data_IF_173239262479
#
_entry.id   IF_173239262479
#
_cell.length_a   1.000
_cell.length_b   1.000
_cell.length_c   1.000
_cell.angle_alpha   90.00
_cell.angle_beta   90.00
_cell.angle_gamma   90.00
#
_symmetry.space_group_name_H-M   'P 1'
#
loop_
_entity.id
_entity.type
_entity.pdbx_description
1 polymer ?
#
# COMPACT_ATOMS: atom_id res chain seq x y z
N UNK A 1 2.50 -13.66 0.98
CA UNK A 1 1.43 -12.94 1.16
C UNK A 1 0.87 -12.90 -0.47
N UNK A 2 0.00 -12.21 -0.49
CA UNK A 2 -0.90 -12.31 -1.85
C UNK A 2 -1.26 -11.45 -1.75
N UNK A 3 -1.08 -11.11 -3.54
CA UNK A 3 -1.66 -9.75 -4.10
C UNK A 3 -2.94 -9.57 -5.18
N UNK A 4 -3.48 -8.52 -5.21
CA UNK A 4 -4.01 -8.45 -6.56
C UNK A 4 -4.56 -6.94 -6.85
N UNK A 5 -4.70 -6.82 -8.09
CA UNK A 5 -4.28 -5.43 -8.41
C UNK A 5 -5.18 -4.94 -9.58
N UNK A 6 -6.18 -4.64 -9.92
CA UNK A 6 -7.21 -3.77 -10.24
C UNK A 6 -7.38 -2.12 -10.36
N UNK A 7 -7.48 -1.72 -12.17
CA UNK A 7 -7.08 -0.34 -12.24
C UNK A 7 -8.87 -0.19 -12.56
N UNK A 8 -8.86 1.18 -12.37
CA UNK A 8 -10.58 1.39 -13.02
C UNK A 8 -10.19 2.95 -12.62
N UNK A 9 -10.82 3.70 -13.09
CA UNK A 9 -11.03 5.47 -13.23
C UNK A 9 -9.83 5.76 -12.70
N UNK A 10 -8.50 5.61 -13.16
CA UNK A 10 -7.17 6.28 -13.09
C UNK A 10 -6.22 5.65 -11.60
N UNK A 11 -7.17 4.64 -11.20
CA UNK A 11 -7.21 4.35 -9.56
C UNK A 11 -6.73 2.90 -10.04
N UNK A 12 -4.88 2.42 -9.37
CA UNK A 12 -5.03 0.86 -9.08
C UNK A 12 -5.34 0.66 -7.06
N UNK A 13 -5.96 -0.15 -7.53
CA UNK A 13 -6.58 -0.86 -6.60
C UNK A 13 -5.28 -2.00 -5.96
N UNK A 14 -4.48 -2.14 -4.94
CA UNK A 14 -3.87 -3.27 -4.39
C UNK A 14 -4.63 -3.97 -3.41
N UNK A 15 -5.12 -5.49 -3.65
CA UNK A 15 -5.36 -6.04 -2.22
C UNK A 15 -4.21 -6.72 -2.28
N UNK A 16 -3.87 -6.55 -0.46
CA UNK A 16 -2.92 -7.27 -0.14
C UNK A 16 -3.49 -8.55 1.39
N UNK A 17 -2.84 -9.46 1.04
CA UNK A 17 -3.73 -10.83 1.94
C UNK A 17 -2.50 -11.37 2.56
N UNK A 18 -3.14 -11.50 4.26
CA UNK A 18 -1.57 -12.26 4.87
C UNK A 18 -0.92 -11.92 5.47
N UNK A 19 0.10 -12.08 5.39
CA UNK A 19 1.40 -11.45 6.58
C UNK A 19 1.92 -10.12 5.82
N UNK A 20 2.10 -9.14 5.97
CA UNK A 20 2.70 -8.09 5.57
C UNK A 20 4.43 -7.96 5.81
N UNK A 21 5.04 -8.80 6.20
CA UNK A 21 6.55 -8.45 6.92
C UNK A 21 7.71 -8.41 5.77
N UNK A 22 8.60 -8.75 6.49
CA UNK A 22 9.98 -8.43 4.93
C UNK A 22 10.04 -9.64 4.14
N UNK A 23 9.14 -10.65 4.19
CA UNK A 23 9.36 -11.97 3.16
C UNK A 23 8.52 -10.86 2.40
N UNK A 24 7.90 -10.25 2.74
CA UNK A 24 6.81 -9.76 1.43
C UNK A 24 7.19 -8.76 0.66
N UNK A 25 8.42 -8.45 0.73
CA UNK A 25 9.19 -7.36 -0.26
C UNK A 25 9.00 -7.47 -1.67
N UNK A 26 9.12 -8.52 -2.27
CA UNK A 26 9.15 -8.73 -3.79
C UNK A 26 7.86 -8.81 -4.27
N UNK A 27 6.93 -9.37 -3.66
CA UNK A 27 5.16 -9.92 -3.66
C UNK A 27 4.79 -8.08 -3.69
N UNK A 28 4.80 -7.26 -2.77
CA UNK A 28 4.33 -5.70 -2.36
C UNK A 28 4.77 -4.97 -3.68
N UNK A 29 6.37 -5.49 -4.14
CA UNK A 29 7.05 -4.33 -5.44
C UNK A 29 6.24 -5.01 -6.33
N UNK A 30 6.42 -5.67 -6.54
CA UNK A 30 5.83 -6.85 -7.83
C UNK A 30 4.55 -6.27 -8.64
N UNK A 31 3.72 -6.20 -7.41
CA UNK A 31 2.05 -5.81 -7.15
C UNK A 31 1.94 -4.25 -7.10
N UNK A 32 2.68 -3.43 -7.40
CA UNK A 32 2.84 -1.81 -7.61
C UNK A 32 3.78 -1.92 -9.13
N UNK A 33 4.14 -2.36 -9.45
CA UNK A 33 5.59 -1.42 -10.31
C UNK A 33 4.52 -1.72 -11.83
N UNK A 34 3.67 -2.39 -11.86
CA UNK A 34 2.70 -1.72 -13.34
C UNK A 34 2.05 -0.80 -13.23
N UNK A 35 1.02 -0.24 -12.17
CA UNK A 35 0.56 0.64 -12.00
C UNK A 35 1.07 2.26 -11.66
N UNK A 36 2.14 1.69 -11.08
CA UNK A 36 3.05 3.15 -10.43
C UNK A 36 3.81 3.70 -12.08
N UNK A 37 4.04 2.89 -13.24
CA UNK A 37 4.47 3.28 -14.04
C UNK A 37 3.63 3.71 -15.47
N UNK A 38 2.27 3.57 -15.39
CA UNK A 38 0.93 3.54 -16.14
C UNK A 38 0.86 5.23 -15.95
N UNK A 39 0.82 5.51 -17.37
CA UNK A 39 0.58 7.54 -17.11
C UNK A 39 -1.28 7.30 -16.45
N UNK A 40 -2.13 6.48 -17.22
CA UNK A 40 -3.61 6.76 -17.08
C UNK A 40 -3.92 6.59 -15.23
N UNK A 41 -2.59 6.24 -14.59
CA UNK A 41 -3.13 5.62 -13.50
C UNK A 41 -2.51 7.28 -12.31
N UNK A 42 -3.64 7.75 -11.56
CA UNK A 42 -2.94 8.88 -11.11
C UNK A 42 -3.25 8.33 -9.66
N UNK A 43 -3.66 7.55 -8.56
CA UNK A 43 -3.44 6.76 -7.23
C UNK A 43 -3.62 5.57 -7.17
N UNK A 44 -2.74 4.98 -6.15
CA UNK A 44 -2.62 3.60 -5.81
C UNK A 44 -3.25 3.68 -4.61
N UNK A 45 -4.61 2.61 -4.29
CA UNK A 45 -5.19 2.34 -3.54
C UNK A 45 -4.50 1.12 -2.16
N UNK A 46 -4.03 0.78 -1.44
CA UNK A 46 -3.51 -0.55 -0.71
C UNK A 46 -4.34 -0.79 0.52
N UNK A 47 -5.21 -1.75 -0.26
CA UNK A 47 -6.09 -2.25 0.40
C UNK A 47 -5.46 -3.53 1.47
N UNK A 48 -5.50 -3.29 2.96
CA UNK A 48 -5.13 -3.74 3.92
C UNK A 48 -5.68 -4.87 4.59
N UNK A 49 -6.93 -4.92 3.89
CA UNK A 49 -8.18 -5.33 4.84
C UNK A 49 -8.15 -7.38 5.13
N UNK A 50 -7.55 -7.68 3.95
CA UNK A 50 -7.14 -9.07 4.27
C UNK A 50 -5.42 -9.28 5.14
N UNK A 51 -4.88 -8.07 5.70
CA UNK A 51 -3.71 -8.21 6.44
C UNK A 51 -3.77 -8.52 7.75
N UNK A 52 -3.39 -9.81 8.15
CA UNK A 52 -3.42 -9.95 9.74
C UNK A 52 -2.48 -9.37 10.55
N UNK A 53 -0.91 -8.98 9.70
CA UNK A 53 -0.10 -8.45 10.59
C UNK A 53 0.85 -8.33 9.68
N UNK A 54 1.45 -6.92 9.87
CA UNK A 54 2.36 -6.08 9.56
C UNK A 54 3.31 -5.55 10.84
N UNK A 55 5.05 -6.22 10.60
CA UNK A 55 6.11 -5.54 10.62
C UNK A 55 6.66 -4.52 10.39
N UNK A 56 7.52 -3.49 11.16
CA UNK A 56 8.19 -2.54 10.99
C UNK A 56 8.52 -2.39 9.58
N UNK A 57 9.31 -3.30 9.03
CA UNK A 57 9.79 -4.04 7.29
C UNK A 57 8.38 -3.11 6.31
N UNK A 58 7.46 -3.45 6.68
CA UNK A 58 6.20 -3.03 5.84
C UNK A 58 5.83 -2.03 5.75
N UNK A 59 6.05 -1.29 7.29
CA UNK A 59 5.86 0.42 7.22
C UNK A 59 7.44 0.91 6.63
N UNK A 60 7.94 0.54 6.32
CA UNK A 60 8.94 0.74 5.52
C UNK A 60 9.29 0.54 3.74
N UNK A 61 8.32 -0.03 3.49
CA UNK A 61 7.86 -0.60 2.03
C UNK A 61 6.48 0.46 1.56
N UNK A 62 5.50 0.43 2.24
CA UNK A 62 4.68 1.78 2.48
C UNK A 62 5.11 3.43 1.88
N UNK A 63 6.28 3.51 2.82
CA UNK A 63 7.15 4.94 2.90
C UNK A 63 7.62 4.85 1.34
N UNK A 64 7.85 3.58 0.85
CA UNK A 64 8.97 3.60 -0.12
C UNK A 64 8.15 4.15 -1.32
N UNK A 65 7.03 3.12 -1.06
CA UNK A 65 6.05 3.27 -2.38
C UNK A 65 5.48 4.85 -2.42
N UNK A 66 5.24 5.13 -1.32
CA UNK A 66 4.57 7.19 -1.28
C UNK A 66 6.03 7.67 -1.88
N UNK A 67 6.75 7.53 -1.52
CA UNK A 67 8.23 8.63 -1.96
C UNK A 67 7.92 8.02 -4.02
N UNK A 68 7.93 6.61 -3.99
CA UNK A 68 8.18 6.66 -5.65
C UNK A 68 6.82 7.36 -6.24
N UNK A 69 5.88 7.04 -5.50
CA UNK A 69 4.58 7.30 -6.54
C UNK A 69 4.40 8.95 -6.35
N UNK A 70 5.45 9.61 -5.36
CA UNK A 70 5.17 11.07 -5.46
C UNK A 70 6.07 11.62 -6.18
N UNK A 71 7.39 11.10 -6.78
CA UNK A 71 8.30 11.46 -7.45
C UNK A 71 7.35 11.30 -9.47
N UNK A 72 6.37 10.43 -9.50
CA UNK A 72 5.94 10.81 -10.25
C UNK A 72 4.27 11.36 -10.36
N UNK A 73 3.91 11.99 -9.47
CA UNK A 73 2.32 12.81 -9.34
C UNK A 73 1.55 11.91 -9.28
N UNK A 74 2.08 10.59 -8.26
CA UNK A 74 0.66 10.23 -8.00
C UNK A 74 0.30 10.03 -6.30
N UNK A 75 -0.30 9.65 -6.37
CA UNK A 75 -0.99 9.74 -4.65
C UNK A 75 -0.98 8.42 -4.52
N UNK A 76 -0.85 7.87 -2.92
CA UNK A 76 -1.31 6.43 -2.25
C UNK A 76 -2.12 6.78 -1.29
N UNK A 77 -3.39 5.93 -1.38
CA UNK A 77 -3.90 6.29 -0.16
C UNK A 77 -4.16 4.61 0.35
N UNK A 78 -4.32 4.25 1.63
CA UNK A 78 -4.44 3.46 2.67
C UNK A 78 -5.93 2.93 2.99
N UNK A 79 -6.42 1.88 2.51
CA UNK A 79 -7.79 1.61 2.74
C UNK A 79 -8.20 0.12 3.67
N UNK A 80 -9.09 -0.01 4.16
CA UNK A 80 -9.52 -0.98 4.95
C UNK A 80 -8.71 -1.28 6.16
N UNK A 81 -7.73 -0.46 6.86
CA UNK A 81 -6.50 -0.70 7.97
C UNK A 81 -7.60 -1.20 9.18
N UNK A 82 -7.38 -2.00 9.51
CA UNK A 82 -7.99 -2.39 10.86
C UNK A 82 -7.91 -2.92 11.96
N UNK A 83 -8.09 -3.34 13.21
CA UNK A 83 -7.59 -4.23 14.12
C UNK A 83 -6.44 -3.93 14.75
N UNK A 84 -5.40 -4.82 14.77
CA UNK A 84 -3.84 -4.55 14.98
C UNK A 84 -3.36 -3.88 13.84
N UNK A 85 -3.67 -4.29 12.92
CA UNK A 85 -2.84 -3.59 11.72
C UNK A 85 -3.12 -1.90 12.08
N UNK A 86 -4.44 -1.54 12.22
CA UNK A 86 -4.45 -0.15 12.58
C UNK A 86 -4.08 0.44 13.25
N UNK A 87 -4.25 -0.15 14.73
CA UNK A 87 -3.46 0.18 15.60
C UNK A 87 -1.77 0.99 15.35
N UNK A 88 -0.78 -0.13 14.62
CA UNK A 88 0.39 -0.14 14.07
C UNK A 88 0.26 0.82 13.21
N UNK A 89 -0.40 1.29 12.49
CA UNK A 89 -0.43 2.55 11.77
C UNK A 89 -0.31 3.70 12.50
N UNK A 90 -1.22 3.73 13.16
CA UNK A 90 -2.10 5.22 13.96
C UNK A 90 -1.06 5.46 15.16
N UNK A 91 0.54 4.33 15.62
CA UNK A 91 0.99 4.26 16.07
C UNK A 91 1.91 5.11 15.83
N UNK A 92 2.51 4.58 14.32
CA UNK A 92 3.34 5.08 13.44
C UNK A 92 3.25 6.56 12.89
N UNK A 93 2.07 7.14 13.33
CA UNK A 93 1.14 8.35 12.33
C UNK A 93 1.07 8.46 10.70
N UNK A 94 0.77 7.47 10.24
CA UNK A 94 0.84 6.96 9.16
C UNK A 94 0.07 7.88 8.69
N UNK A 95 -1.76 7.99 9.72
CA UNK A 95 -2.43 8.99 9.42
C UNK A 95 -2.07 10.26 8.85
N UNK A 96 -1.08 10.76 8.94
CA UNK A 96 -0.29 12.23 8.59
C UNK A 96 0.27 12.22 7.40
N UNK A 97 0.90 10.60 6.81
CA UNK A 97 1.47 10.81 5.84
C UNK A 97 0.96 10.15 4.63
N UNK A 98 -0.47 9.58 5.00
CA UNK A 98 -1.32 8.88 3.81
C UNK A 98 -2.71 9.17 4.01
N UNK A 99 -3.33 9.15 2.82
CA UNK A 99 -5.13 9.57 3.59
C UNK A 99 -5.01 7.57 3.40
N UNK A 100 -6.16 8.04 4.83
CA UNK A 100 -6.76 6.89 5.22
C UNK A 100 -8.28 6.65 4.97
N UNK A 101 -8.75 5.35 4.95
CA UNK A 101 -9.78 5.51 4.15
C UNK A 101 -10.56 4.21 4.39
#
# INVERSE_FOLDING_TARGET
>A
MQTQVRTSAGIAKIVLQGRFDFGSHRDFKTSYEIPLGAADVRELEIDLGGVEYLDSSALGMLLILKERAGATNKRVAITNCRGAVKQVLDIANFSKLFPMR
#
